data_IF_296338102292
#
_entry.id   IF_296338102292
#
_cell.length_a   1.000
_cell.length_b   1.000
_cell.length_c   1.000
_cell.angle_alpha   90.00
_cell.angle_beta   90.00
_cell.angle_gamma   90.00
#
_symmetry.space_group_name_H-M   'P 1'
#
loop_
_entity.id
_entity.type
_entity.pdbx_description
1 polymer ?
#
# COMPACT_ATOMS: atom_id res chain seq x y z
N UNK A 1 14.97 -18.43 -18.43
CA UNK A 1 15.65 -17.46 -19.07
C UNK A 1 15.42 -16.34 -20.10
N UNK A 2 14.92 -17.11 -21.08
CA UNK A 2 15.02 -16.16 -22.31
C UNK A 2 13.49 -15.06 -22.34
N UNK A 3 12.52 -15.38 -21.20
CA UNK A 3 11.49 -14.32 -20.67
C UNK A 3 12.25 -13.25 -19.73
N UNK A 4 13.01 -13.56 -19.18
CA UNK A 4 13.48 -12.55 -18.04
C UNK A 4 14.71 -11.82 -18.83
N UNK A 5 15.47 -11.94 -20.02
CA UNK A 5 15.86 -11.33 -20.79
C UNK A 5 14.76 -10.26 -21.39
N UNK A 6 14.01 -10.80 -21.95
CA UNK A 6 12.95 -10.01 -23.26
C UNK A 6 12.74 -8.98 -22.10
N UNK A 7 11.96 -9.14 -20.67
CA UNK A 7 11.40 -7.99 -19.99
C UNK A 7 12.69 -7.23 -19.70
N UNK A 8 14.15 -7.51 -19.39
CA UNK A 8 15.31 -6.49 -18.59
C UNK A 8 15.68 -5.84 -19.93
N UNK A 9 15.27 -6.22 -20.81
CA UNK A 9 15.66 -4.82 -22.22
C UNK A 9 14.43 -4.17 -22.28
N UNK A 10 13.07 -4.59 -21.96
CA UNK A 10 12.18 -3.70 -22.31
C UNK A 10 12.19 -2.93 -21.26
N UNK A 11 12.25 -2.72 -20.49
CA UNK A 11 12.67 -2.18 -18.93
C UNK A 11 13.51 -1.03 -19.17
N UNK A 12 14.61 -1.81 -19.87
CA UNK A 12 15.85 -0.62 -19.85
C UNK A 12 15.63 0.34 -21.58
N UNK A 13 14.80 -0.14 -22.13
CA UNK A 13 14.30 0.46 -23.31
C UNK A 13 13.54 1.51 -23.16
N UNK A 14 12.31 1.46 -21.94
CA UNK A 14 11.39 2.72 -21.72
C UNK A 14 12.06 3.33 -20.05
N UNK A 15 12.93 3.99 -20.74
CA UNK A 15 13.30 5.02 -19.71
C UNK A 15 12.21 6.13 -18.95
N UNK A 16 11.37 6.54 -19.62
CA UNK A 16 10.83 7.44 -19.03
C UNK A 16 9.96 6.78 -17.90
N UNK A 17 9.64 5.75 -17.74
CA UNK A 17 8.48 4.72 -17.24
C UNK A 17 9.11 4.94 -15.90
N UNK A 18 10.49 3.88 -16.30
CA UNK A 18 11.39 3.83 -14.45
C UNK A 18 11.98 5.21 -14.36
N UNK A 19 12.40 5.84 -14.40
CA UNK A 19 13.26 7.08 -14.14
C UNK A 19 12.26 7.99 -13.47
N UNK A 20 10.60 8.29 -13.69
CA UNK A 20 9.61 8.95 -13.11
C UNK A 20 9.10 8.12 -11.91
N UNK A 21 9.22 6.75 -11.92
CA UNK A 21 9.20 6.28 -10.64
C UNK A 21 10.36 6.46 -9.67
N UNK A 22 11.43 6.59 -10.20
CA UNK A 22 12.56 6.71 -9.42
C UNK A 22 12.55 8.50 -8.54
N UNK A 23 12.27 9.40 -9.76
CA UNK A 23 12.70 10.59 -9.37
C UNK A 23 10.95 10.88 -8.36
N UNK A 24 9.76 10.39 -8.51
CA UNK A 24 9.05 10.55 -8.09
C UNK A 24 9.45 10.20 -6.28
N UNK A 25 9.76 8.74 -6.66
CA UNK A 25 9.89 7.89 -4.95
C UNK A 25 11.24 8.73 -3.98
N UNK A 26 12.13 9.53 -4.65
CA UNK A 26 13.35 10.54 -4.44
C UNK A 26 12.74 11.73 -3.18
N UNK A 27 12.10 12.37 -4.36
CA UNK A 27 11.19 13.87 -4.23
C UNK A 27 9.77 13.49 -3.01
N UNK A 28 9.72 12.48 -2.61
CA UNK A 28 8.36 11.83 -1.70
C UNK A 28 9.49 11.48 -0.59
N UNK A 29 10.46 10.72 -0.49
CA UNK A 29 11.66 10.51 0.51
C UNK A 29 12.12 11.67 1.38
N UNK A 30 12.65 12.72 0.49
CA UNK A 30 12.86 14.19 0.89
C UNK A 30 11.84 14.81 1.41
N UNK A 31 10.52 14.92 0.54
CA UNK A 31 9.30 15.97 1.54
C UNK A 31 9.25 14.97 2.75
N UNK A 32 8.96 13.73 2.91
CA UNK A 32 8.85 12.75 4.39
C UNK A 32 9.68 12.79 5.22
N UNK A 33 10.89 12.81 4.68
CA UNK A 33 12.29 13.15 5.48
C UNK A 33 12.52 14.65 6.07
N UNK A 34 12.18 15.62 5.05
CA UNK A 34 11.68 17.08 5.89
C UNK A 34 10.87 17.21 6.46
N UNK A 35 9.66 16.90 6.53
CA UNK A 35 8.20 16.72 7.71
C UNK A 35 8.30 16.41 8.63
N UNK A 36 9.00 15.37 8.90
CA UNK A 36 9.07 14.69 10.06
C UNK A 36 10.33 14.49 10.67
N UNK A 37 10.89 15.44 10.75
CA UNK A 37 12.21 15.53 11.74
C UNK A 37 12.67 15.59 12.17
N UNK A 38 13.34 14.93 13.25
CA UNK A 38 13.47 14.59 14.45
C UNK A 38 12.64 14.07 15.08
N UNK A 39 11.48 13.89 14.92
CA UNK A 39 10.59 13.02 15.46
C UNK A 39 10.57 11.74 16.12
N UNK A 40 11.58 11.17 15.88
CA UNK A 40 12.50 10.05 16.68
C UNK A 40 13.33 10.12 18.04
N UNK A 41 13.27 11.34 18.13
CA UNK A 41 14.52 11.78 19.21
C UNK A 41 13.56 12.09 20.48
N UNK A 42 11.99 12.46 20.52
CA UNK A 42 11.09 12.73 21.28
C UNK A 42 10.04 11.85 21.43
N UNK A 43 10.25 11.44 22.59
CA UNK A 43 8.88 9.90 22.66
C UNK A 43 9.00 10.27 24.19
N UNK A 44 8.74 11.30 24.64
CA UNK A 44 8.23 11.35 26.23
C UNK A 44 7.22 11.66 26.15
N UNK A 45 6.36 11.68 25.24
CA UNK A 45 4.65 11.65 25.34
C UNK A 45 4.08 11.24 24.38
N UNK A 46 2.88 10.56 24.87
CA UNK A 46 1.95 9.92 24.22
C UNK A 46 1.88 10.41 22.68
N UNK A 47 1.39 11.80 22.76
CA UNK A 47 1.33 12.63 21.41
C UNK A 47 2.75 12.38 20.26
N UNK A 48 3.87 12.09 20.94
CA UNK A 48 5.06 12.46 20.06
C UNK A 48 5.56 10.92 19.66
N UNK A 49 5.11 10.13 20.13
CA UNK A 49 4.73 8.36 19.41
C UNK A 49 3.73 8.49 18.48
N UNK A 50 2.11 8.84 19.20
CA UNK A 50 1.09 9.00 18.06
C UNK A 50 1.82 9.51 16.79
N UNK A 51 2.63 10.84 16.76
CA UNK A 51 2.70 11.22 15.65
C UNK A 51 3.76 10.88 14.98
N UNK A 52 4.93 9.83 15.57
CA UNK A 52 5.79 8.94 14.52
C UNK A 52 5.35 7.59 13.92
N UNK A 53 4.07 7.10 14.83
CA UNK A 53 3.26 5.89 14.47
C UNK A 53 2.22 6.31 13.23
N UNK A 54 2.00 7.86 13.14
CA UNK A 54 1.28 8.08 11.81
C UNK A 54 2.18 8.46 10.95
N UNK A 55 3.76 9.06 10.93
CA UNK A 55 3.99 9.25 9.82
C UNK A 55 4.56 8.05 9.38
N UNK A 56 4.90 6.97 10.16
CA UNK A 56 5.06 5.58 9.56
C UNK A 56 3.65 4.81 8.68
N UNK A 57 2.64 5.31 8.98
CA UNK A 57 1.19 4.69 8.56
C UNK A 57 1.22 5.60 7.37
N UNK A 58 1.47 6.76 6.95
CA UNK A 58 1.26 8.10 5.71
C UNK A 58 2.68 7.31 4.87
N UNK A 59 3.48 7.03 5.24
CA UNK A 59 4.78 6.69 4.35
C UNK A 59 4.28 5.20 3.82
N UNK A 60 4.13 4.58 4.52
CA UNK A 60 4.07 3.28 3.85
C UNK A 60 2.38 3.49 3.02
N UNK A 61 1.72 3.77 3.17
CA UNK A 61 0.04 3.67 2.60
C UNK A 61 0.44 5.01 1.34
N UNK A 62 1.61 6.20 1.54
CA UNK A 62 1.85 6.50 -0.09
C UNK A 62 2.62 6.16 -0.85
N UNK A 63 3.60 5.17 -0.48
CA UNK A 63 4.64 4.23 -1.30
C UNK A 63 3.39 3.36 -1.73
N UNK A 64 2.43 2.56 -1.09
CA UNK A 64 1.66 1.61 -1.73
C UNK A 64 0.61 2.33 -2.89
N UNK A 65 0.13 3.38 -3.07
CA UNK A 65 -0.57 4.09 -3.57
C UNK A 65 0.65 4.71 -4.70
N UNK A 66 1.41 4.86 -4.94
CA UNK A 66 2.26 5.41 -5.55
C UNK A 66 2.78 4.29 -6.15
N UNK A 67 3.14 3.16 -6.32
CA UNK A 67 3.35 1.95 -6.86
C UNK A 67 2.29 1.17 -7.69
N UNK A 68 0.90 1.64 -7.37
CA UNK A 68 -0.40 1.31 -7.61
C UNK A 68 -0.62 2.28 -9.17
N UNK A 69 -0.27 3.22 -9.09
CA UNK A 69 -0.74 4.29 -10.10
C UNK A 69 0.41 3.85 -11.32
N UNK A 70 1.77 3.64 -10.71
CA UNK A 70 2.21 3.56 -11.69
C UNK A 70 1.99 2.56 -12.74
N UNK A 71 1.44 1.61 -12.29
CA UNK A 71 0.79 0.53 -13.22
C UNK A 71 0.01 0.58 -14.58
N UNK A 72 -0.53 1.99 -14.07
CA UNK A 72 -1.87 2.34 -15.34
C UNK A 72 -1.31 2.68 -16.65
N UNK A 73 -0.61 3.86 -16.86
CA UNK A 73 0.07 3.67 -17.93
C UNK A 73 0.31 2.18 -19.05
N UNK A 74 0.86 1.29 -18.48
CA UNK A 74 1.57 0.41 -19.12
C UNK A 74 0.11 -0.42 -19.62
N UNK A 75 -0.87 -0.36 -18.91
CA UNK A 75 -2.17 -0.75 -18.93
C UNK A 75 -2.73 -0.05 -20.04
N UNK A 76 -2.34 1.25 -19.86
CA UNK A 76 -3.68 2.16 -21.19
C UNK A 76 -2.39 2.11 -22.49
N UNK A 77 -1.31 1.97 -22.50
CA UNK A 77 -0.81 1.40 -23.35
C UNK A 77 -1.18 0.67 -24.32
N UNK A 78 -1.52 -0.75 -23.09
CA UNK A 78 -1.83 -2.28 -24.23
C UNK A 78 -3.51 -1.70 -24.69
N UNK A 79 -3.85 -0.79 -23.84
CA UNK A 79 -5.77 -0.57 -24.74
C UNK A 79 -5.73 0.72 -25.75
N UNK A 80 -4.12 0.70 -26.37
CA UNK A 80 -4.08 1.54 -27.82
C UNK A 80 -5.06 1.50 -28.69
N UNK A 81 -5.23 0.36 -28.80
CA UNK A 81 -6.41 -0.33 -29.92
C UNK A 81 -7.18 0.47 -30.35
N UNK A 82 -8.22 0.84 -28.72
CA UNK A 82 -9.36 1.52 -29.36
C UNK A 82 -8.90 3.13 -29.45
N UNK A 83 -7.98 3.54 -29.04
CA UNK A 83 -8.06 5.08 -29.73
C UNK A 83 -7.50 5.05 -31.41
N UNK A 84 -7.42 4.02 -31.97
CA UNK A 84 -7.68 3.82 -33.25
C UNK A 84 -8.23 3.31 -33.60
N UNK A 85 -9.51 3.18 -33.41
CA UNK A 85 -11.07 3.06 -33.90
C UNK A 85 -11.70 4.58 -33.46
N UNK A 86 -11.16 5.28 -32.68
CA UNK A 86 -11.94 6.33 -32.63
C UNK A 86 -11.15 7.14 -33.69
N UNK A 87 -10.11 7.27 -34.41
CA UNK A 87 -9.66 8.07 -35.42
C UNK A 87 -9.92 8.06 -36.75
N UNK A 88 -10.43 6.83 -36.54
CA UNK A 88 -11.35 6.74 -37.51
C UNK A 88 -13.11 7.41 -37.49
N UNK A 89 -12.96 8.27 -36.67
CA UNK A 89 -14.40 9.13 -36.60
C UNK A 89 -15.78 8.70 -36.05
N UNK A 90 -15.94 7.32 -35.82
CA UNK A 90 -16.70 6.65 -35.29
C UNK A 90 -18.43 7.01 -34.39
N UNK A 91 -17.93 7.69 -33.50
CA UNK A 91 -18.15 8.06 -32.36
C UNK A 91 -18.46 9.42 -31.55
N UNK A 92 -19.73 9.89 -31.46
CA UNK A 92 -19.83 11.31 -30.75
C UNK A 92 -19.53 11.14 -29.50
N UNK A 93 -19.00 12.92 -29.38
CA UNK A 93 -18.58 13.32 -27.51
C UNK A 93 -19.29 12.44 -26.64
N UNK A 94 -20.13 13.07 -26.35
CA UNK A 94 -21.55 12.87 -25.62
C UNK A 94 -21.93 11.18 -25.26
N UNK A 95 -22.44 9.92 -25.97
CA UNK A 95 -22.09 8.66 -25.87
C UNK A 95 -20.42 8.09 -25.39
N UNK A 96 -19.53 8.86 -25.50
CA UNK A 96 -18.34 8.66 -24.73
C UNK A 96 -18.18 8.93 -23.28
N UNK A 97 -18.55 10.11 -23.31
CA UNK A 97 -18.68 10.62 -22.02
C UNK A 97 -19.78 9.79 -20.99
N UNK A 98 -20.63 9.30 -21.46
CA UNK A 98 -21.80 8.49 -20.77
C UNK A 98 -21.00 7.02 -20.49
N UNK A 99 -20.78 6.71 -21.39
CA UNK A 99 -20.18 5.47 -21.66
C UNK A 99 -18.18 5.23 -20.46
N UNK A 100 -17.70 6.18 -20.58
CA UNK A 100 -16.38 6.64 -19.47
C UNK A 100 -17.16 6.64 -17.96
N UNK A 101 -17.89 7.70 -17.65
CA UNK A 101 -18.96 7.71 -16.45
C UNK A 101 -19.09 5.91 -15.97
N UNK A 102 -20.06 5.63 -16.67
CA UNK A 102 -20.42 4.33 -16.47
C UNK A 102 -19.22 3.32 -15.87
N UNK A 103 -18.39 3.07 -16.62
CA UNK A 103 -17.36 2.34 -16.22
C UNK A 103 -16.71 2.64 -15.38
N UNK A 104 -16.39 4.01 -15.22
CA UNK A 104 -15.60 4.83 -13.59
C UNK A 104 -16.73 4.04 -12.42
N UNK A 105 -17.85 4.19 -11.87
CA UNK A 105 -18.62 3.57 -11.46
C UNK A 105 -17.98 2.11 -10.53
N UNK A 106 -18.28 1.22 -11.08
CA UNK A 106 -17.31 0.20 -10.44
C UNK A 106 -16.03 0.17 -9.56
N UNK A 107 -15.04 1.17 -10.02
CA UNK A 107 -13.40 1.28 -10.13
C UNK A 107 -13.68 1.82 -8.86
N UNK A 108 -14.80 3.31 -8.70
CA UNK A 108 -14.58 4.18 -7.67
C UNK A 108 -15.14 2.89 -6.16
N UNK A 109 -16.27 2.35 -6.82
CA UNK A 109 -16.85 1.64 -5.30
C UNK A 109 -15.73 0.00 -5.00
N UNK A 110 -14.94 -0.38 -5.58
CA UNK A 110 -13.67 -0.76 -5.70
C UNK A 110 -12.80 -0.04 -4.75
N UNK A 111 -12.52 0.83 -5.16
CA UNK A 111 -11.67 2.26 -4.54
C UNK A 111 -11.86 2.56 -3.01
N UNK A 112 -13.56 3.06 -3.22
CA UNK A 112 -14.09 2.86 -1.53
C UNK A 112 -13.99 1.99 -0.78
N UNK A 113 -13.97 0.54 -1.61
CA UNK A 113 -13.97 -0.51 -0.50
C UNK A 113 -12.45 -0.43 -0.04
N UNK A 114 -11.36 -0.47 -0.85
CA UNK A 114 -9.88 -0.44 -0.39
C UNK A 114 -9.41 1.04 0.87
N UNK A 115 -10.28 1.78 0.28
CA UNK A 115 -10.15 3.21 1.20
C UNK A 115 -10.74 2.59 2.78
N UNK A 116 -11.77 1.66 2.98
CA UNK A 116 -12.31 1.40 4.34
C UNK A 116 -11.36 0.42 4.86
N UNK A 117 -10.88 -0.41 3.68
CA UNK A 117 -9.85 -1.73 4.27
C UNK A 117 -8.56 -0.49 5.03
N UNK A 118 -8.21 0.26 4.68
CA UNK A 118 -6.71 1.23 4.82
C UNK A 118 -7.45 1.43 6.28
N UNK A 119 -8.73 1.68 6.70
CA UNK A 119 -9.33 2.40 7.88
C UNK A 119 -9.00 1.43 8.98
N UNK A 120 -9.40 0.44 8.71
CA UNK A 120 -9.16 -1.05 9.84
C UNK A 120 -7.98 -1.83 10.13
N UNK A 121 -6.56 -0.54 9.50
CA UNK A 121 -5.06 -1.48 9.30
C UNK A 121 -4.72 -1.27 11.07
N UNK A 122 -5.12 -0.76 11.74
CA UNK A 122 -4.69 -0.73 12.89
C UNK A 122 -4.21 0.70 13.92
N UNK A 123 -3.94 1.39 12.97
CA UNK A 123 -3.81 3.31 13.48
C UNK A 123 -4.72 3.74 13.73
N UNK A 124 -5.90 4.28 12.75
CA UNK A 124 -6.98 4.58 12.75
C UNK A 124 -8.16 4.27 13.75
N UNK A 125 -8.43 2.92 13.71
CA UNK A 125 -9.16 2.05 14.41
C UNK A 125 -8.28 1.16 15.22
N UNK A 126 -7.80 1.00 16.72
CA UNK A 126 -7.20 0.21 17.34
C UNK A 126 -7.33 -1.04 17.33
N UNK A 127 -6.28 -2.36 16.78
CA UNK A 127 -7.09 -3.54 16.52
C UNK A 127 -7.96 -3.85 18.42
N UNK A 128 -7.57 -3.91 19.45
CA UNK A 128 -8.60 -4.63 20.38
C UNK A 128 -9.97 -3.35 20.61
N UNK A 129 -10.08 -2.91 19.70
CA UNK A 129 -11.54 -1.58 19.46
C UNK A 129 -12.50 -2.01 18.51
N UNK A 130 -11.55 -2.99 17.56
CA UNK A 130 -12.41 -3.99 16.61
C UNK A 130 -13.37 -4.80 16.92
N UNK A 131 -14.86 -5.23 16.91
CA UNK A 131 -15.43 -6.17 17.55
C UNK A 131 -14.64 -7.66 16.67
N UNK A 132 -14.85 -8.69 17.55
CA UNK A 132 -13.93 -10.08 17.29
C UNK A 132 -14.63 -10.38 15.83
N UNK A 133 -15.84 -10.12 15.27
CA UNK A 133 -16.03 -10.58 14.29
C UNK A 133 -15.56 -10.12 12.85
N UNK A 134 -15.18 -8.79 12.97
CA UNK A 134 -14.50 -7.83 11.87
C UNK A 134 -13.15 -8.05 11.81
N UNK A 135 -12.32 -8.39 12.86
CA UNK A 135 -10.70 -8.65 12.92
C UNK A 135 -10.41 -9.42 12.76
N UNK A 136 -11.02 -10.12 11.43
CA UNK A 136 -10.37 -11.04 9.92
C UNK A 136 -9.78 -10.07 9.41
N UNK A 137 -10.53 -8.71 8.90
CA UNK A 137 -10.52 -7.92 7.77
C UNK A 137 -8.94 -7.19 8.60
N UNK A 138 -9.01 -7.04 9.58
CA UNK A 138 -7.42 -6.65 10.06
C UNK A 138 -6.12 -7.25 9.88
N UNK A 139 -6.34 -8.96 10.12
CA UNK A 139 -5.67 -9.98 9.56
C UNK A 139 -5.28 -10.26 8.27
N UNK A 140 -6.14 -9.89 7.28
CA UNK A 140 -5.68 -10.02 5.95
C UNK A 140 -5.82 -8.72 4.90
N UNK A 141 -4.97 -7.67 6.05
CA UNK A 141 -4.68 -6.85 5.56
C UNK A 141 -2.94 -6.55 5.47
N UNK A 142 -2.66 -6.30 4.66
CA UNK A 142 -0.92 -6.17 4.46
C UNK A 142 -0.28 -4.87 5.06
N UNK A 143 -0.72 -3.80 5.38
CA UNK A 143 -0.75 -2.63 5.83
C UNK A 143 -0.51 -2.81 7.32
N UNK A 144 -1.64 -3.66 7.87
CA UNK A 144 -2.01 -3.78 8.88
C UNK A 144 -0.64 -4.35 9.61
N UNK A 145 -0.57 -5.59 9.08
CA UNK A 145 1.39 -6.43 9.10
C UNK A 145 2.49 -5.67 9.48
N UNK A 146 2.62 -4.89 8.07
CA UNK A 146 3.89 -3.82 7.76
C UNK A 146 4.19 -2.70 8.92
N UNK A 147 3.29 -1.61 9.43
CA UNK A 147 2.88 -1.02 10.59
C UNK A 147 2.97 -1.84 11.21
N UNK A 148 2.53 -2.91 12.02
CA UNK A 148 2.86 -3.55 13.71
C UNK A 148 4.62 -3.93 13.34
N UNK A 149 5.02 -4.67 12.11
CA UNK A 149 6.19 -4.54 12.39
C UNK A 149 7.46 -3.39 12.38
N UNK A 150 7.22 -2.35 11.76
CA UNK A 150 7.49 -0.78 12.08
C UNK A 150 7.66 -0.34 13.60
N UNK A 151 6.61 -0.73 13.76
CA UNK A 151 6.38 -0.17 15.53
C UNK A 151 6.97 -1.05 16.84
N UNK A 152 7.12 -2.34 16.21
CA UNK A 152 7.24 -3.43 17.12
C UNK A 152 9.01 -2.71 17.33
N UNK A 153 9.35 -3.04 15.71
CA UNK A 153 10.99 -2.64 15.78
C UNK A 153 11.59 -1.64 16.27
N UNK A 154 10.76 -0.69 16.22
CA UNK A 154 11.23 0.93 16.70
C UNK A 154 10.85 1.47 17.82
N UNK A 155 9.44 0.56 18.50
CA UNK A 155 9.31 1.47 19.60
C UNK A 155 9.28 0.19 20.64
N UNK A 156 9.15 -1.07 20.54
CA UNK A 156 8.71 -2.26 21.45
C UNK A 156 9.38 -2.57 22.62
N UNK A 157 11.14 -1.97 22.52
CA UNK A 157 12.04 -2.34 23.50
C UNK A 157 12.02 -1.12 23.95
N UNK A 158 11.53 -0.18 23.96
CA UNK A 158 11.47 1.47 24.61
C UNK A 158 11.02 1.50 25.99
N UNK A 159 11.96 1.18 27.30
CA UNK A 159 11.30 1.22 28.68
C UNK A 159 11.06 3.19 29.00
N UNK A 160 11.13 3.94 28.00
CA UNK A 160 11.22 5.19 27.93
C UNK A 160 10.12 5.18 28.93
N UNK A 161 9.57 6.08 30.18
CA UNK A 161 8.84 6.56 30.79
C UNK A 161 7.81 8.05 29.85
N UNK A 162 6.97 7.38 29.76
CA UNK A 162 6.19 8.56 28.88
C UNK A 162 5.36 9.33 29.96
N UNK A 163 4.98 10.68 29.62
CA UNK A 163 4.42 12.11 30.48
C UNK A 163 3.20 11.58 31.17
N UNK A 164 2.56 10.15 31.16
CA UNK A 164 1.75 9.78 31.77
C UNK A 164 2.03 8.61 33.06
N UNK A 165 3.15 8.40 32.92
CA UNK A 165 4.03 7.09 33.95
C UNK A 165 3.34 6.18 33.75
N UNK A 166 3.34 5.80 32.39
CA UNK A 166 3.12 4.12 31.91
C UNK A 166 4.52 4.32 30.63
N UNK A 167 5.41 3.33 30.41
CA UNK A 167 6.07 2.95 29.74
C UNK A 167 5.66 2.60 27.93
N UNK A 168 6.08 3.20 27.05
CA UNK A 168 5.62 2.69 26.03
C UNK A 168 5.45 1.92 25.52
N UNK A 169 6.42 0.36 25.70
CA UNK A 169 5.78 -0.64 25.18
C UNK A 169 4.24 -1.05 26.19
N UNK A 170 4.40 -0.72 27.64
CA UNK A 170 2.64 -0.93 27.70
C UNK A 170 2.23 -0.24 27.35
N UNK A 171 2.17 1.20 26.78
CA UNK A 171 1.00 1.92 25.97
C UNK A 171 0.95 1.27 24.88
N UNK A 172 1.59 0.34 23.89
CA UNK A 172 1.49 0.02 22.53
C UNK A 172 0.83 -1.35 22.87
N UNK A 173 0.84 -1.99 23.74
CA UNK A 173 0.18 -3.27 24.38
C UNK A 173 -0.95 -3.28 24.58
N UNK A 174 -1.40 -2.08 25.51
CA UNK A 174 -2.65 -1.98 25.84
C UNK A 174 -3.27 -0.96 24.94
N UNK A 175 -3.04 -0.06 24.05
CA UNK A 175 -3.51 0.49 23.13
C UNK A 175 -4.04 -0.09 21.85
N UNK A 176 -2.43 -0.28 20.89
CA UNK A 176 -2.90 -1.18 19.80
C UNK A 176 -2.60 -2.63 19.83
N UNK A 177 -2.32 -3.08 21.14
CA UNK A 177 -2.62 -4.66 21.45
C UNK A 177 -0.81 -5.56 20.40
N UNK A 178 0.14 -4.28 20.32
CA UNK A 178 1.25 -4.80 20.02
C UNK A 178 2.42 -5.14 21.10
N UNK A 179 2.64 -6.77 20.28
CA UNK A 179 3.62 -7.35 21.22
C UNK A 179 5.02 -7.53 20.51
N UNK A 180 6.43 -7.30 20.89
CA UNK A 180 7.56 -7.38 20.23
C UNK A 180 7.78 -8.99 20.34
N UNK A 181 7.85 -9.87 21.35
CA UNK A 181 7.13 -11.15 21.06
C UNK A 181 6.94 -12.13 19.52
N UNK A 182 5.64 -11.35 19.19
CA UNK A 182 4.98 -11.57 17.94
C UNK A 182 5.48 -11.36 16.64
N UNK A 183 7.43 -10.68 16.75
CA UNK A 183 7.97 -9.76 15.70
C UNK A 183 8.34 -10.69 14.38
N UNK A 184 8.56 -12.32 14.96
CA UNK A 184 8.83 -13.13 14.25
C UNK A 184 7.81 -13.86 13.27
N UNK A 185 6.99 -14.09 13.79
CA UNK A 185 5.41 -13.92 12.72
C UNK A 185 4.87 -13.00 12.06
N UNK A 186 4.92 -12.00 12.44
CA UNK A 186 5.27 -10.52 11.63
C UNK A 186 5.83 -9.93 10.43
N UNK A 187 7.22 -10.57 10.46
CA UNK A 187 8.40 -10.51 9.67
C UNK A 187 7.85 -11.72 8.42
N UNK A 188 7.58 -12.65 9.03
CA UNK A 188 6.84 -14.28 8.54
C UNK A 188 5.81 -13.98 7.12
N UNK A 189 4.70 -13.28 7.82
CA UNK A 189 3.60 -13.06 7.21
C UNK A 189 3.85 -11.86 5.99
N UNK A 190 4.38 -10.51 6.23
CA UNK A 190 5.42 -9.75 5.35
C UNK A 190 5.54 -10.32 4.04
N UNK A 191 6.31 -11.40 4.07
CA UNK A 191 7.14 -12.16 3.60
C UNK A 191 5.89 -13.37 2.36
N UNK A 192 5.48 -13.74 3.05
CA UNK A 192 4.12 -14.62 2.52
C UNK A 192 2.87 -14.14 1.65
N UNK A 193 3.13 -12.79 2.24
CA UNK A 193 1.87 -11.82 1.24
C UNK A 193 2.43 -11.38 -0.16
N UNK A 194 3.34 -11.06 -0.58
CA UNK A 194 4.10 -10.92 -2.49
C UNK A 194 4.20 -12.56 -2.68
N UNK A 195 3.97 -13.49 -1.88
CA UNK A 195 4.28 -14.83 -2.45
C UNK A 195 2.65 -15.16 -2.85
N UNK A 196 1.92 -15.10 -2.07
CA UNK A 196 0.31 -15.45 -2.24
C UNK A 196 -0.27 -14.79 -3.53
N UNK A 197 0.41 -13.28 -3.55
CA UNK A 197 0.14 -12.71 -4.78
C UNK A 197 0.52 -13.02 -5.86
N UNK A 198 2.08 -13.55 -5.91
CA UNK A 198 2.84 -13.81 -7.34
C UNK A 198 2.00 -15.32 -7.86
N UNK A 199 1.59 -15.82 -7.02
CA UNK A 199 0.94 -17.29 -6.67
C UNK A 199 -0.15 -17.07 -7.32
N UNK A 200 -1.21 -16.11 -6.77
CA UNK A 200 -2.66 -15.98 -7.46
C UNK A 200 -2.34 -15.28 -8.58
N UNK A 201 -1.38 -14.60 -9.40
CA UNK A 201 -1.16 -13.63 -10.33
C UNK A 201 -0.89 -14.85 -11.41
N UNK A 202 0.12 -15.77 -11.42
CA UNK A 202 0.25 -17.19 -12.27
C UNK A 202 -0.95 -17.51 -12.35
N UNK A 203 -1.50 -18.09 -11.60
CA UNK A 203 -2.55 -18.66 -11.14
C UNK A 203 -4.16 -18.02 -12.69
N UNK A 204 -3.77 -16.69 -12.04
CA UNK A 204 -5.04 -15.67 -13.10
C UNK A 204 -4.71 -16.24 -14.26
N UNK A 205 -3.39 -15.74 -14.70
CA UNK A 205 -2.91 -15.84 -16.13
C UNK A 205 -3.23 -17.16 -16.78
N UNK A 206 -2.56 -18.16 -15.66
CA UNK A 206 -2.90 -19.90 -16.32
C UNK A 206 -4.40 -19.94 -16.59
N UNK A 207 -5.46 -19.46 -15.79
CA UNK A 207 -6.88 -19.26 -15.37
C UNK A 207 -7.67 -18.67 -16.57
N UNK A 208 -7.27 -17.53 -17.00
CA UNK A 208 -7.72 -16.96 -17.43
C UNK A 208 -6.84 -16.44 -19.02
N UNK A 209 -6.71 -17.28 -19.29
CA UNK A 209 -6.03 -17.45 -20.76
C UNK A 209 -7.12 -17.33 -22.06
N UNK A 210 -7.33 -15.81 -22.19
CA UNK A 210 -7.43 -15.21 -23.23
C UNK A 210 -7.57 -15.92 -24.70
N UNK A 211 -6.59 -16.62 -24.89
CA UNK A 211 -6.13 -16.55 -26.04
C UNK A 211 -7.32 -18.45 -26.46
N UNK A 212 -8.05 -18.51 -26.02
CA UNK A 212 -9.65 -19.15 -26.04
C UNK A 212 -10.09 -18.66 -27.17
N UNK A 213 -9.98 -18.00 -28.67
CA UNK A 213 -10.99 -17.69 -29.46
C UNK A 213 -10.53 -16.20 -29.60
#
# INVERSE_FOLDING_TARGET
MACLWKQHLSYRRNPSYTAVRFIFTVILALVFGTLFWDLGRRVSRSQDLLNAMGSMYAATLFLGVQNCSSVQPVVAVERTVFYRERAAGMYSALPYAFGQVIVEIPYVFVQAAFYVWNLFSGFIVPRPDIPIWWRWYYWLCPVAWTLYGLVATQFGDLQTMLSNDENVEQFLGRYFGFKHVFLGVVASIIVAWPVVFAFLFAFAIKAFNFQKR
#
